data_IF_006369638685
#
_entry.id   IF_006369638685
#
_cell.length_a   1.000
_cell.length_b   1.000
_cell.length_c   1.000
_cell.angle_alpha   90.00
_cell.angle_beta   90.00
_cell.angle_gamma   90.00
#
_symmetry.space_group_name_H-M   'P 1'
#
loop_
_entity.id
_entity.type
_entity.pdbx_description
1 polymer ?
#
# COMPACT_ATOMS: atom_id res chain seq x y z
N UNK A 1 -0.15 18.45 13.65
CA UNK A 1 -0.98 17.65 12.46
C UNK A 1 -2.04 18.45 12.56
N UNK A 2 -2.67 18.67 10.97
CA UNK A 2 -3.73 19.45 10.73
C UNK A 2 -5.09 18.86 10.98
N UNK A 3 -5.78 19.20 11.88
CA UNK A 3 -7.07 18.40 12.53
C UNK A 3 -8.45 18.69 11.44
N UNK A 4 -9.24 17.80 11.15
CA UNK A 4 -10.18 17.51 10.39
C UNK A 4 -11.81 17.60 11.30
N UNK A 5 -12.46 18.37 11.48
CA UNK A 5 -13.78 17.56 12.27
C UNK A 5 -14.94 17.20 11.66
N UNK A 6 -15.51 16.03 11.66
CA UNK A 6 -16.68 15.74 11.75
C UNK A 6 -17.46 15.92 12.15
N UNK A 7 -18.70 16.22 11.42
CA UNK A 7 -19.54 17.18 11.55
C UNK A 7 -20.79 15.83 10.89
N UNK A 8 -22.02 15.65 11.54
CA UNK A 8 -23.03 15.19 11.03
C UNK A 8 -24.31 15.62 11.08
N UNK A 9 -25.15 15.99 11.78
CA UNK A 9 -26.32 16.37 11.70
C UNK A 9 -26.55 17.62 11.90
N UNK A 10 -25.77 18.74 12.85
CA UNK A 10 -26.10 20.07 13.05
C UNK A 10 -24.90 20.84 12.96
N UNK A 11 -25.51 21.58 11.90
CA UNK A 11 -24.30 23.03 11.45
C UNK A 11 -23.86 23.69 12.47
N UNK A 12 -24.39 24.23 13.67
CA UNK A 12 -24.07 25.20 14.94
C UNK A 12 -22.86 24.29 15.11
N UNK A 13 -22.91 22.81 15.09
CA UNK A 13 -21.26 22.37 15.54
C UNK A 13 -19.99 22.32 14.40
N UNK A 14 -20.72 22.96 13.25
CA UNK A 14 -19.64 23.21 11.83
C UNK A 14 -19.00 24.46 12.20
N UNK A 15 -20.08 25.86 12.79
CA UNK A 15 -19.68 26.97 13.02
C UNK A 15 -18.90 26.65 14.26
N UNK A 16 -19.14 26.01 15.37
CA UNK A 16 -18.28 26.44 16.70
C UNK A 16 -17.13 25.54 16.41
N UNK A 17 -16.73 24.44 15.32
CA UNK A 17 -15.29 23.67 15.42
C UNK A 17 -14.32 25.06 14.40
N UNK A 18 -15.36 26.13 13.67
CA UNK A 18 -14.66 26.84 12.62
C UNK A 18 -14.28 28.02 13.94
N UNK A 19 -14.84 28.79 14.43
CA UNK A 19 -14.69 29.69 15.62
C UNK A 19 -13.18 28.51 16.48
N UNK A 20 -13.19 27.66 16.60
CA UNK A 20 -12.26 26.76 17.55
C UNK A 20 -10.79 26.63 16.43
N UNK A 21 -11.01 27.57 15.17
CA UNK A 21 -9.51 27.00 14.55
C UNK A 21 -9.45 25.76 14.32
N UNK A 22 -10.08 24.88 13.37
CA UNK A 22 -10.07 23.87 12.76
C UNK A 22 -9.50 24.56 11.06
N UNK A 23 -8.93 23.16 10.97
CA UNK A 23 -7.95 22.84 9.80
C UNK A 23 -8.87 22.86 8.27
N UNK A 24 -10.21 21.61 8.74
CA UNK A 24 -11.26 21.60 7.79
C UNK A 24 -11.90 21.10 8.35
N UNK A 25 -13.07 21.10 7.66
CA UNK A 25 -14.75 20.34 8.08
C UNK A 25 -14.64 19.10 7.48
N UNK A 26 -15.47 18.29 7.75
CA UNK A 26 -15.94 17.19 6.73
C UNK A 26 -17.75 17.49 7.43
N UNK A 27 -17.88 17.84 6.30
CA UNK A 27 -19.70 17.88 6.25
C UNK A 27 -19.92 16.30 5.66
N UNK A 28 -21.57 15.70 5.84
CA UNK A 28 -22.62 15.01 5.37
C UNK A 28 -24.02 15.35 5.18
N UNK A 29 -23.61 16.23 3.98
CA UNK A 29 -24.83 17.24 3.85
C UNK A 29 -26.52 16.58 3.75
N UNK A 30 -26.53 15.60 3.38
CA UNK A 30 -27.21 14.58 3.70
C UNK A 30 -28.04 14.49 5.21
N UNK A 31 -27.40 14.37 6.14
CA UNK A 31 -27.81 14.06 7.25
C UNK A 31 -27.95 15.91 7.89
N UNK A 32 -27.48 17.20 7.27
CA UNK A 32 -27.85 18.17 7.82
C UNK A 32 -28.81 18.39 7.39
N UNK A 33 -29.30 18.14 5.59
CA UNK A 33 -30.45 18.24 5.02
C UNK A 33 -31.54 19.47 4.53
N UNK A 34 -30.56 20.73 5.44
CA UNK A 34 -30.98 21.98 4.72
C UNK A 34 -30.46 22.58 3.62
N UNK A 35 -30.29 22.86 2.71
CA UNK A 35 -29.69 23.80 1.92
C UNK A 35 -28.91 25.40 2.09
N UNK A 36 -29.89 25.52 3.25
CA UNK A 36 -29.28 27.42 3.82
C UNK A 36 -28.51 27.00 4.87
N UNK A 37 -28.69 26.02 5.47
CA UNK A 37 -27.12 25.53 6.93
C UNK A 37 -26.19 25.13 5.91
N UNK A 38 -26.01 24.70 5.11
CA UNK A 38 -25.13 24.18 4.20
C UNK A 38 -24.52 25.27 3.99
N UNK A 39 -24.69 26.11 3.13
CA UNK A 39 -24.67 27.61 1.96
C UNK A 39 -24.06 28.14 3.93
N UNK A 40 -24.90 28.43 5.01
CA UNK A 40 -24.16 29.21 5.76
C UNK A 40 -22.51 28.82 6.52
N UNK A 41 -22.73 27.59 6.15
CA UNK A 41 -21.31 26.68 6.66
C UNK A 41 -20.24 27.19 5.66
N UNK A 42 -20.18 26.87 4.43
CA UNK A 42 -19.95 27.22 3.55
C UNK A 42 -19.16 28.99 3.65
N UNK A 43 -19.79 29.92 3.48
CA UNK A 43 -19.34 30.93 3.24
C UNK A 43 -18.70 31.25 4.95
N UNK A 44 -18.93 30.48 6.11
CA UNK A 44 -18.30 31.13 7.10
C UNK A 44 -16.87 30.61 6.70
N UNK A 45 -16.99 29.28 6.12
CA UNK A 45 -15.62 28.12 5.92
C UNK A 45 -14.78 29.23 4.64
N UNK A 46 -15.63 29.48 3.93
CA UNK A 46 -14.84 30.27 2.59
C UNK A 46 -13.95 31.95 3.48
N UNK A 47 -15.36 32.38 4.27
CA UNK A 47 -14.38 33.81 5.02
C UNK A 47 -13.33 33.64 6.07
N UNK A 48 -13.05 31.94 6.42
CA UNK A 48 -11.84 31.65 7.19
C UNK A 48 -10.96 31.17 6.16
N UNK A 49 -10.77 30.69 5.26
CA UNK A 49 -10.18 29.75 4.39
C UNK A 49 -9.67 28.28 5.23
N UNK A 50 -11.00 28.06 5.42
CA UNK A 50 -11.05 26.52 5.81
C UNK A 50 -11.96 25.59 4.77
N UNK A 51 -11.01 24.76 4.47
CA UNK A 51 -11.76 23.54 2.99
C UNK A 51 -12.87 22.59 3.90
N UNK A 52 -13.71 22.08 2.90
CA UNK A 52 -14.60 21.49 3.31
C UNK A 52 -14.68 19.75 2.61
N UNK A 53 -14.58 18.98 2.88
CA UNK A 53 -14.51 17.58 2.70
C UNK A 53 -16.29 17.48 2.68
N UNK A 54 -17.32 16.91 1.41
CA UNK A 54 -18.54 16.74 1.23
C UNK A 54 -18.15 15.11 1.76
N UNK A 55 -19.42 14.43 2.06
CA UNK A 55 -18.85 13.15 2.38
C UNK A 55 -20.32 12.53 2.25
N UNK A 56 -20.33 11.72 1.19
CA UNK A 56 -21.87 10.61 0.65
C UNK A 56 -21.03 9.64 1.47
N UNK A 57 -22.32 8.97 2.02
CA UNK A 57 -22.40 7.55 1.85
C UNK A 57 -23.65 6.76 1.66
N UNK A 58 -23.06 5.50 1.14
CA UNK A 58 -24.35 4.65 0.82
C UNK A 58 -25.48 3.86 1.80
N UNK A 59 -24.85 4.20 3.44
CA UNK A 59 -25.76 4.27 4.00
C UNK A 59 -26.47 5.35 4.72
N UNK A 60 -26.07 6.44 4.25
CA UNK A 60 -26.90 7.36 4.34
C UNK A 60 -27.44 8.34 2.89
N UNK A 61 -28.10 7.82 2.14
CA UNK A 61 -28.28 8.31 0.82
C UNK A 61 -29.39 8.64 1.25
N UNK A 62 -29.98 10.55 0.45
CA UNK A 62 -31.44 10.40 0.48
C UNK A 62 -32.31 9.96 0.22
N UNK A 63 -33.47 9.63 1.21
CA UNK A 63 -34.98 8.57 0.76
C UNK A 63 -35.18 8.91 -0.96
N UNK A 64 -35.48 10.33 -1.47
CA UNK A 64 -35.65 10.79 -2.61
C UNK A 64 -34.90 10.03 -3.67
N UNK A 65 -33.53 10.27 -3.74
CA UNK A 65 -32.45 9.84 -4.38
C UNK A 65 -32.71 7.91 -4.39
N UNK A 66 -32.73 7.43 -3.14
CA UNK A 66 -32.84 5.58 -2.90
C UNK A 66 -34.24 5.53 -3.71
N UNK A 67 -35.41 6.25 -3.34
CA UNK A 67 -36.76 5.44 -4.45
C UNK A 67 -36.48 5.95 -5.96
N UNK A 68 -36.06 7.00 -6.13
CA UNK A 68 -35.70 7.36 -7.77
C UNK A 68 -35.01 6.40 -8.32
N UNK A 69 -33.72 6.04 -7.54
CA UNK A 69 -32.94 4.43 -7.88
C UNK A 69 -33.48 3.17 -7.44
N UNK A 70 -34.75 3.12 -7.75
CA UNK A 70 -35.51 1.85 -7.20
C UNK A 70 -35.33 0.97 -6.05
N UNK A 71 -35.07 1.61 -5.11
CA UNK A 71 -35.00 1.61 -3.57
C UNK A 71 -33.71 0.24 -3.78
N UNK A 72 -32.51 1.15 -4.39
CA UNK A 72 -31.10 0.34 -4.19
C UNK A 72 -30.04 1.65 -4.39
N UNK A 73 -29.03 1.54 -3.56
CA UNK A 73 -27.55 2.20 -3.14
C UNK A 73 -27.10 1.81 -4.76
N UNK A 74 -26.61 2.70 -5.49
CA UNK A 74 -25.89 2.40 -7.06
C UNK A 74 -25.32 3.26 -6.95
N UNK A 75 -24.41 3.37 -7.98
CA UNK A 75 -23.23 4.25 -8.50
C UNK A 75 -23.60 5.39 -9.05
N UNK A 76 -24.88 5.27 -9.77
CA UNK A 76 -25.03 6.91 -10.15
C UNK A 76 -26.00 7.56 -8.58
N UNK A 77 -26.73 6.64 -8.26
CA UNK A 77 -27.29 7.29 -7.17
C UNK A 77 -26.52 8.06 -5.78
N UNK A 78 -25.43 7.22 -5.51
CA UNK A 78 -24.12 8.34 -5.17
C UNK A 78 -23.55 9.28 -5.36
N UNK A 79 -23.34 8.77 -7.04
CA UNK A 79 -22.54 10.19 -8.21
C UNK A 79 -23.50 11.39 -7.72
N UNK A 80 -24.91 11.31 -8.29
CA UNK A 80 -26.08 12.18 -7.77
C UNK A 80 -26.25 13.02 -6.98
N UNK A 81 -26.13 12.39 -5.58
CA UNK A 81 -26.35 13.00 -4.52
C UNK A 81 -24.58 13.70 -4.21
N UNK A 82 -23.70 13.60 -4.70
CA UNK A 82 -22.51 13.97 -4.99
C UNK A 82 -22.86 15.50 -5.28
N UNK A 83 -22.85 15.50 -6.47
CA UNK A 83 -23.29 16.34 -7.38
C UNK A 83 -24.08 17.59 -7.17
N UNK A 84 -25.64 16.97 -6.67
CA UNK A 84 -26.35 17.88 -5.49
C UNK A 84 -25.87 18.77 -4.69
N UNK A 85 -24.76 18.08 -3.83
CA UNK A 85 -24.57 18.42 -2.66
C UNK A 85 -23.34 19.69 -3.22
N UNK A 86 -22.20 19.19 -4.08
CA UNK A 86 -21.18 20.28 -4.58
C UNK A 86 -22.27 21.68 -5.27
N UNK A 87 -23.61 21.37 -5.62
CA UNK A 87 -24.31 22.49 -6.74
C UNK A 87 -24.42 23.70 -5.14
N UNK A 88 -24.77 23.14 -4.04
CA UNK A 88 -25.08 24.07 -2.43
C UNK A 88 -24.02 24.97 -2.13
N UNK A 89 -22.30 24.29 -2.25
CA UNK A 89 -21.32 25.05 -2.59
C UNK A 89 -20.57 26.39 -3.66
N UNK A 90 -21.17 25.63 -4.62
CA UNK A 90 -21.21 26.09 -6.45
C UNK A 90 -21.72 27.73 -6.13
N UNK A 91 -23.26 27.43 -5.71
CA UNK A 91 -24.03 28.51 -5.30
C UNK A 91 -23.80 29.46 -4.75
N UNK A 92 -22.59 29.83 -3.65
CA UNK A 92 -22.37 30.44 -2.88
C UNK A 92 -20.83 30.67 -3.03
N UNK A 93 -20.28 30.47 -4.29
CA UNK A 93 -19.25 30.15 -4.84
C UNK A 93 -17.96 29.96 -4.28
N UNK A 94 -18.27 28.50 -3.30
CA UNK A 94 -16.66 28.19 -2.49
C UNK A 94 -16.91 26.74 -3.49
N UNK A 95 -15.15 26.90 -3.54
CA UNK A 95 -14.97 26.00 -4.08
C UNK A 95 -13.59 24.80 -3.39
N UNK A 96 -12.89 25.44 -2.41
CA UNK A 96 -12.07 24.83 -1.19
C UNK A 96 -13.07 23.65 -0.98
N UNK A 97 -12.71 22.72 -1.44
CA UNK A 97 -13.81 21.31 -1.37
C UNK A 97 -12.91 19.87 -1.89
N UNK A 98 -13.53 18.73 -1.35
CA UNK A 98 -12.50 17.68 -1.46
C UNK A 98 -13.97 16.75 -1.19
N UNK A 99 -13.72 15.24 -1.91
CA UNK A 99 -15.16 14.88 -2.15
C UNK A 99 -14.70 13.48 -1.69
N UNK A 100 -15.97 12.41 -1.05
CA UNK A 100 -15.84 11.14 -0.87
C UNK A 100 -17.68 10.49 -1.47
N UNK A 101 -17.07 9.66 -1.92
CA UNK A 101 -18.60 8.65 -2.30
C UNK A 101 -18.20 7.38 -1.85
N UNK A 102 -18.59 7.13 -0.10
CA UNK A 102 -17.99 5.81 0.65
C UNK A 102 -19.13 4.43 0.75
N UNK A 103 -18.80 3.64 -0.17
CA UNK A 103 -19.72 1.86 0.06
C UNK A 103 -19.15 1.25 1.27
N UNK A 104 -19.93 0.35 1.71
CA UNK A 104 -19.23 -0.85 2.46
C UNK A 104 -18.94 -1.72 1.09
N UNK A 105 -20.26 -2.26 0.02
CA UNK A 105 -19.81 -2.62 -1.34
C UNK A 105 -18.14 -2.05 -1.80
N UNK A 106 -17.29 -2.96 -2.03
CA UNK A 106 -16.21 -2.79 -2.86
C UNK A 106 -16.47 -2.63 -4.32
N UNK A 107 -16.98 -3.18 -5.08
CA UNK A 107 -17.52 -3.00 -6.74
C UNK A 107 -18.48 -1.66 -6.32
N UNK A 108 -19.33 -1.59 -5.95
CA UNK A 108 -20.09 -0.56 -5.55
C UNK A 108 -19.55 1.12 -5.77
N UNK A 109 -18.16 0.84 -4.50
CA UNK A 109 -17.18 1.65 -4.11
C UNK A 109 -16.43 2.43 -5.78
N UNK A 110 -15.84 1.16 -6.14
CA UNK A 110 -15.31 1.27 -7.27
C UNK A 110 -15.77 2.39 -8.11
N UNK A 111 -17.03 1.56 -8.96
CA UNK A 111 -17.46 2.15 -9.97
C UNK A 111 -18.62 3.61 -9.35
N UNK A 112 -18.53 4.00 -8.05
CA UNK A 112 -18.89 5.35 -7.79
C UNK A 112 -18.06 6.27 -7.57
N UNK A 113 -17.03 6.00 -7.37
CA UNK A 113 -15.31 7.02 -7.96
C UNK A 113 -14.59 6.92 -9.43
N UNK A 114 -14.92 5.76 -9.85
CA UNK A 114 -14.59 5.86 -11.67
C UNK A 114 -15.45 6.77 -12.14
N UNK A 115 -16.83 6.91 -12.49
CA UNK A 115 -17.93 7.68 -12.47
C UNK A 115 -17.76 9.24 -11.99
N UNK A 116 -17.48 9.49 -10.72
CA UNK A 116 -17.28 10.55 -9.97
C UNK A 116 -16.14 11.43 -10.59
N UNK A 117 -15.19 11.07 -10.93
CA UNK A 117 -14.35 10.98 -11.66
C UNK A 117 -13.88 11.50 -12.57
N UNK A 118 -14.84 10.95 -13.48
CA UNK A 118 -15.18 12.00 -14.75
C UNK A 118 -15.80 12.91 -14.81
N UNK A 119 -16.52 13.24 -13.55
CA UNK A 119 -17.91 14.48 -13.58
C UNK A 119 -17.56 15.71 -13.00
N UNK A 120 -16.39 15.08 -11.98
CA UNK A 120 -15.80 16.72 -11.32
C UNK A 120 -14.19 16.82 -11.03
N UNK A 121 -13.62 17.66 -11.29
CA UNK A 121 -12.40 18.07 -11.07
C UNK A 121 -11.80 18.16 -9.39
N UNK A 122 -12.47 17.73 -8.37
CA UNK A 122 -11.99 17.67 -7.34
C UNK A 122 -11.68 17.08 -6.41
N UNK A 123 -10.00 16.71 -5.56
CA UNK A 123 -9.76 16.14 -4.72
C UNK A 123 -10.47 14.72 -4.35
N UNK A 124 -10.33 14.06 -4.31
CA UNK A 124 -11.07 12.19 -4.14
C UNK A 124 -10.59 11.92 -2.79
N UNK A 125 -10.96 11.93 -1.62
CA UNK A 125 -11.29 11.01 -0.77
C UNK A 125 -11.37 9.77 -0.71
N UNK A 126 -10.58 8.47 -0.44
CA UNK A 126 -10.65 7.47 -0.93
C UNK A 126 -10.71 6.62 0.22
N UNK A 127 -12.10 5.50 0.77
CA UNK A 127 -12.07 4.06 1.72
C UNK A 127 -12.72 4.04 1.18
N UNK A 128 -12.74 2.26 1.80
CA UNK A 128 -14.35 1.93 2.01
C UNK A 128 -14.58 2.01 3.46
N UNK A 129 -16.04 2.35 3.38
CA UNK A 129 -16.36 2.64 4.87
C UNK A 129 -16.91 1.20 5.23
N UNK A 130 -16.71 1.07 6.74
CA UNK A 130 -17.40 -0.42 7.39
C UNK A 130 -16.34 -1.50 6.84
N UNK A 131 -15.04 -1.60 6.60
CA UNK A 131 -14.33 -2.61 6.51
C UNK A 131 -14.57 -3.84 6.93
N UNK A 132 -14.39 -3.57 8.53
CA UNK A 132 -14.31 -4.48 9.43
C UNK A 132 -13.72 -4.82 10.59
N UNK A 133 -12.78 -5.47 10.95
CA UNK A 133 -11.33 -6.17 11.87
C UNK A 133 -10.42 -6.30 10.78
N UNK A 134 -9.48 -6.58 11.08
CA UNK A 134 -8.28 -7.25 10.05
C UNK A 134 -8.71 -9.15 10.72
N UNK A 135 -8.16 -9.68 9.64
CA UNK A 135 -7.63 -9.38 8.66
C UNK A 135 -8.42 -9.41 7.45
N UNK A 136 -9.83 -9.61 7.63
CA UNK A 136 -10.64 -9.86 6.57
C UNK A 136 -10.76 -7.91 6.26
N UNK A 137 -10.98 -6.92 6.94
CA UNK A 137 -11.19 -5.33 6.80
C UNK A 137 -9.89 -4.94 6.13
N UNK A 138 -8.59 -5.29 6.08
CA UNK A 138 -7.39 -5.07 5.39
C UNK A 138 -7.53 -5.17 4.01
N UNK A 139 -7.74 -6.69 4.07
CA UNK A 139 -8.29 -7.57 2.73
C UNK A 139 -9.13 -6.46 1.56
N UNK A 140 -10.19 -6.05 2.48
CA UNK A 140 -11.53 -5.81 2.00
C UNK A 140 -11.34 -4.32 1.40
N UNK A 141 -10.69 -3.46 2.36
CA UNK A 141 -10.04 -2.03 2.54
C UNK A 141 -9.34 -1.80 0.93
N UNK A 142 -7.89 -2.47 1.07
CA UNK A 142 -6.90 -2.62 0.01
C UNK A 142 -7.45 -2.91 -1.21
N UNK A 143 -8.32 -3.63 -1.42
CA UNK A 143 -8.90 -4.20 -2.66
C UNK A 143 -9.97 -3.05 -3.87
N UNK A 144 -10.89 -2.16 -2.64
CA UNK A 144 -11.05 -1.15 -3.02
C UNK A 144 -10.06 -0.09 -3.24
N UNK A 145 -9.07 0.87 -2.27
CA UNK A 145 -8.89 1.67 -2.65
C UNK A 145 -7.49 1.17 -3.36
N UNK A 146 -6.90 0.23 -3.29
CA UNK A 146 -5.78 -0.07 -4.39
C UNK A 146 -6.17 0.26 -5.84
N UNK A 147 -7.24 -0.39 -6.00
CA UNK A 147 -7.66 -0.33 -7.30
C UNK A 147 -7.56 1.18 -8.29
N UNK A 148 -8.58 1.91 -7.56
CA UNK A 148 -8.90 2.92 -7.56
C UNK A 148 -7.25 3.94 -7.55
N UNK A 149 -6.33 3.71 -7.16
CA UNK A 149 -5.39 4.25 -6.59
C UNK A 149 -4.25 3.18 -7.83
N UNK A 150 -4.29 2.51 -8.41
CA UNK A 150 -3.55 2.02 -9.64
C UNK A 150 -3.97 2.43 -10.62
N UNK A 151 -5.24 3.18 -10.79
CA UNK A 151 -5.82 3.94 -11.95
C UNK A 151 -5.71 5.53 -12.06
N UNK A 152 -5.25 6.08 -10.82
CA UNK A 152 -4.63 7.50 -10.90
C UNK A 152 -5.78 7.90 -10.56
N UNK A 153 -6.90 7.28 -9.65
CA UNK A 153 -7.45 7.84 -8.86
C UNK A 153 -7.74 8.22 -7.01
N UNK A 154 -7.79 8.93 -6.61
CA UNK A 154 -7.52 9.15 -5.52
C UNK A 154 -5.94 10.19 -4.95
N UNK A 155 -6.63 10.84 -4.26
CA UNK A 155 -6.06 12.28 -3.22
C UNK A 155 -5.54 12.07 -2.03
N UNK A 156 -6.24 11.29 -1.28
CA UNK A 156 -6.11 10.87 -0.07
C UNK A 156 -6.70 9.78 0.68
N UNK A 157 -6.27 9.14 1.04
CA UNK A 157 -6.86 8.19 1.48
C UNK A 157 -7.27 7.54 2.96
N UNK A 158 -8.10 7.12 3.64
CA UNK A 158 -8.72 6.18 4.78
C UNK A 158 -8.63 4.74 4.79
N UNK A 159 -7.99 4.11 5.26
CA UNK A 159 -8.79 2.79 6.42
C UNK A 159 -9.90 2.67 7.11
N UNK A 160 -10.82 2.17 7.20
CA UNK A 160 -11.92 2.63 8.22
C UNK A 160 -12.38 0.81 8.55
N UNK A 161 -10.72 0.45 9.37
CA UNK A 161 -11.17 -0.25 10.20
C UNK A 161 -11.48 -1.02 11.82
N UNK A 162 -12.46 -1.57 12.22
CA UNK A 162 -12.72 -1.99 13.38
C UNK A 162 -11.18 -2.35 14.00
N UNK A 163 -10.66 -1.56 14.54
CA UNK A 163 -8.91 -1.45 14.85
C UNK A 163 -7.99 -0.12 15.58
N UNK A 164 -7.16 -0.40 15.99
CA UNK A 164 -6.94 0.87 16.73
C UNK A 164 -6.02 1.66 15.42
N UNK A 165 -6.48 3.10 15.77
CA UNK A 165 -6.22 3.62 14.32
C UNK A 165 -4.88 3.52 13.90
N UNK A 166 -3.95 3.85 15.06
CA UNK A 166 -2.36 3.44 14.41
C UNK A 166 -2.09 2.33 13.86
N UNK A 167 -3.36 1.43 13.63
CA UNK A 167 -3.76 0.19 12.38
C UNK A 167 -3.62 0.59 11.54
N UNK A 168 -4.85 1.55 10.87
CA UNK A 168 -5.28 2.22 9.99
C UNK A 168 -4.18 3.25 9.63
N UNK A 169 -3.80 3.39 9.56
CA UNK A 169 -2.30 4.44 9.24
C UNK A 169 -1.55 3.93 9.11
N UNK A 170 -0.85 2.94 9.91
CA UNK A 170 0.64 2.12 9.13
C UNK A 170 0.04 0.56 7.88
N UNK A 171 -1.22 0.64 7.60
CA UNK A 171 -2.17 0.31 6.39
C UNK A 171 -2.21 0.75 5.58
N UNK A 172 -2.57 2.13 5.81
CA UNK A 172 -2.93 3.00 4.30
C UNK A 172 -1.68 3.86 4.07
N UNK A 173 -0.52 3.86 4.85
CA UNK A 173 0.98 4.29 4.78
C UNK A 173 1.66 2.45 3.75
N UNK A 174 1.64 1.58 4.34
CA UNK A 174 2.01 0.59 3.76
C UNK A 174 1.53 0.82 2.23
N UNK A 175 0.07 0.58 1.98
CA UNK A 175 -0.41 0.40 0.95
C UNK A 175 0.57 1.33 0.20
N UNK A 176 0.37 2.69 0.02
CA UNK A 176 1.29 3.37 -0.63
C UNK A 176 2.63 3.83 -1.21
N UNK A 177 3.04 2.86 -0.21
CA UNK A 177 5.10 2.21 -0.38
C UNK A 177 4.62 1.24 -1.45
N UNK A 178 3.92 0.18 -0.92
CA UNK A 178 3.92 -0.68 -2.04
C UNK A 178 3.60 -0.18 -3.05
N UNK A 179 2.53 0.77 -3.72
CA UNK A 179 2.20 1.00 -5.00
C UNK A 179 3.37 1.90 -5.58
N UNK A 180 4.29 2.63 -4.67
CA UNK A 180 5.42 3.36 -5.34
C UNK A 180 4.22 4.61 -5.22
N UNK A 181 3.59 4.91 -4.40
CA UNK A 181 2.73 6.40 -4.53
C UNK A 181 3.57 7.31 -2.91
N UNK A 182 4.15 6.67 -2.45
CA UNK A 182 5.01 7.17 -1.41
C UNK A 182 5.68 6.49 -1.47
N UNK A 183 7.39 7.48 -0.77
CA UNK A 183 9.04 6.91 -0.77
C UNK A 183 8.59 5.95 0.61
N UNK A 184 9.61 4.91 0.65
CA UNK A 184 9.59 3.80 1.63
C UNK A 184 10.49 4.84 3.03
N UNK A 185 10.07 4.07 4.08
CA UNK A 185 10.60 4.66 5.07
C UNK A 185 11.10 3.42 5.70
N UNK A 186 10.59 2.42 6.19
CA UNK A 186 11.10 0.65 7.08
C UNK A 186 11.72 0.24 5.65
N UNK A 187 11.55 -0.77 6.07
CA UNK A 187 12.85 -2.12 5.17
C UNK A 187 11.24 -2.75 4.39
N UNK A 188 11.32 -2.58 2.99
CA UNK A 188 10.17 -3.85 2.44
C UNK A 188 10.84 -5.39 1.94
N UNK A 189 10.70 -5.50 3.13
CA UNK A 189 11.08 -7.42 3.48
C UNK A 189 10.30 -8.25 2.16
N UNK A 190 11.37 -8.65 1.24
CA UNK A 190 10.22 -9.59 0.22
C UNK A 190 11.08 -11.08 0.69
N UNK A 191 10.24 -11.91 0.68
CA UNK A 191 10.69 -13.43 1.07
C UNK A 191 9.69 -14.02 -0.20
N UNK A 192 10.44 -15.38 -0.47
CA UNK A 192 9.99 -16.17 -1.27
C UNK A 192 8.90 -17.09 -0.58
N UNK A 193 7.77 -17.28 -1.29
CA UNK A 193 6.82 -18.25 -0.51
C UNK A 193 7.44 -19.57 -0.25
N UNK A 194 8.64 -20.26 0.32
CA UNK A 194 9.09 -21.17 0.16
C UNK A 194 8.43 -22.35 -1.35
N UNK A 195 9.76 -23.58 -1.72
CA UNK A 195 9.16 -24.47 -2.27
C UNK A 195 9.71 -25.63 -1.84
N UNK A 196 9.78 -26.37 -3.14
CA UNK A 196 10.39 -27.92 -2.83
C UNK A 196 12.07 -28.21 -3.09
N UNK A 197 12.56 -26.25 -2.83
CA UNK A 197 13.96 -26.12 -2.97
C UNK A 197 14.19 -25.69 -2.00
N UNK A 198 13.77 -25.25 -1.04
CA UNK A 198 13.73 -24.63 -0.04
C UNK A 198 15.14 -25.66 0.84
N UNK A 199 16.12 -24.61 1.76
CA UNK A 199 16.94 -25.28 2.47
C UNK A 199 16.79 -25.24 3.95
N UNK A 200 16.47 -24.11 3.99
CA UNK A 200 15.95 -23.65 5.26
C UNK A 200 14.44 -23.29 5.77
N UNK A 201 14.07 -22.98 6.81
CA UNK A 201 12.63 -22.89 7.27
C UNK A 201 12.58 -20.67 6.74
N UNK A 202 12.65 -20.82 5.64
CA UNK A 202 12.09 -19.59 5.03
C UNK A 202 11.21 -18.92 6.22
N UNK A 203 10.13 -19.13 6.34
CA UNK A 203 9.32 -18.06 6.99
C UNK A 203 9.81 -17.76 8.09
N UNK A 204 10.50 -18.51 8.99
CA UNK A 204 11.03 -18.03 10.42
C UNK A 204 12.03 -17.30 10.03
N UNK A 205 13.26 -17.37 9.23
CA UNK A 205 14.37 -16.32 8.61
C UNK A 205 13.13 -14.99 8.54
N UNK A 206 12.53 -15.09 7.77
CA UNK A 206 12.05 -14.15 7.34
C UNK A 206 11.53 -13.65 8.69
N UNK A 207 10.19 -13.99 9.51
CA UNK A 207 9.98 -13.33 10.18
C UNK A 207 10.62 -12.97 11.75
N UNK A 208 12.20 -13.30 11.60
CA UNK A 208 13.22 -13.07 12.81
C UNK A 208 13.77 -11.68 12.05
N UNK A 209 14.04 -11.82 10.35
CA UNK A 209 14.60 -10.59 9.77
C UNK A 209 13.67 -9.63 10.36
N UNK A 210 12.24 -9.62 10.14
CA UNK A 210 11.13 -8.56 10.19
C UNK A 210 11.27 -7.93 11.30
N UNK A 211 11.00 -8.95 12.53
CA UNK A 211 11.66 -8.54 13.77
C UNK A 211 12.93 -8.11 14.05
N UNK A 212 13.61 -8.02 13.77
CA UNK A 212 15.19 -7.11 13.81
C UNK A 212 15.35 -6.18 13.20
N UNK A 213 14.64 -6.29 12.12
CA UNK A 213 14.56 -4.97 11.03
C UNK A 213 13.37 -3.76 11.96
N UNK A 214 12.50 -4.46 12.45
CA UNK A 214 11.72 -3.18 13.15
C UNK A 214 11.33 -2.09 13.00
N UNK A 215 11.64 -0.77 13.71
CA UNK A 215 11.24 0.69 12.95
C UNK A 215 12.52 1.21 13.10
N UNK A 216 13.46 0.76 12.48
CA UNK A 216 14.73 1.38 12.09
C UNK A 216 15.31 2.33 10.95
N UNK A 217 13.54 2.52 10.47
CA UNK A 217 13.93 3.54 9.31
C UNK A 217 14.72 3.13 8.04
N UNK A 218 14.95 2.21 7.55
CA UNK A 218 16.08 1.94 6.80
C UNK A 218 15.20 1.40 5.54
N UNK A 219 14.63 3.08 4.59
CA UNK A 219 14.39 2.57 3.24
C UNK A 219 14.77 1.52 2.10
N UNK A 220 15.15 0.36 2.28
CA UNK A 220 15.63 -0.35 1.58
C UNK A 220 14.84 -1.65 1.61
N UNK A 221 14.76 -1.92 0.12
CA UNK A 221 13.92 -3.61 -0.20
C UNK A 221 15.47 -4.73 0.28
N UNK A 222 14.58 -5.58 0.78
CA UNK A 222 15.67 -6.83 1.95
C UNK A 222 14.80 -8.06 1.39
N UNK A 223 15.77 -8.88 0.67
CA UNK A 223 15.40 -10.26 0.44
C UNK A 223 15.76 -11.36 0.89
N UNK A 224 14.37 -12.08 1.14
CA UNK A 224 15.04 -13.40 1.89
C UNK A 224 14.97 -14.62 1.12
N UNK A 225 15.46 -15.38 0.32
CA UNK A 225 15.29 -16.66 -0.39
C UNK A 225 15.99 -17.83 0.52
N UNK A 226 14.75 -19.11 0.12
CA UNK A 226 15.48 -20.22 0.64
C UNK A 226 15.89 -20.92 -0.08
N UNK A 227 16.45 -21.08 -1.30
CA UNK A 227 16.99 -21.26 -2.17
C UNK A 227 18.69 -20.37 -2.73
N UNK A 228 19.69 -21.10 -2.75
CA UNK A 228 20.76 -20.70 -3.99
C UNK A 228 20.67 -20.55 -5.63
N UNK A 229 19.94 -21.88 -5.33
CA UNK A 229 19.54 -21.63 -6.96
C UNK A 229 18.80 -20.81 -8.08
N UNK A 230 17.46 -20.86 -7.36
CA UNK A 230 16.60 -19.76 -7.88
C UNK A 230 16.10 -17.78 -7.34
N UNK A 231 17.00 -18.34 -6.14
CA UNK A 231 16.50 -17.07 -5.10
C UNK A 231 17.26 -15.66 -5.66
N UNK A 232 18.84 -15.72 -5.83
CA UNK A 232 19.54 -14.95 -6.24
C UNK A 232 18.91 -14.17 -7.47
N UNK A 233 17.90 -15.08 -8.58
CA UNK A 233 17.74 -14.73 -9.80
C UNK A 233 16.24 -13.60 -9.57
N UNK A 234 15.70 -14.68 -8.53
CA UNK A 234 14.38 -13.75 -8.20
C UNK A 234 14.34 -12.49 -7.08
N UNK A 235 15.81 -12.20 -6.85
CA UNK A 235 15.62 -11.37 -5.88
C UNK A 235 16.52 -10.26 -6.04
N UNK A 236 17.32 -10.35 -7.61
CA UNK A 236 18.08 -9.26 -8.36
C UNK A 236 17.65 -7.73 -8.27
N UNK A 237 16.44 -7.35 -8.30
CA UNK A 237 16.26 -6.14 -8.07
C UNK A 237 15.68 -5.49 -6.45
N UNK A 238 15.87 -6.32 -5.64
CA UNK A 238 16.47 -5.57 -4.25
C UNK A 238 17.49 -5.24 -3.97
N UNK A 239 17.61 -4.20 -3.30
CA UNK A 239 18.96 -3.52 -2.56
C UNK A 239 19.72 -4.37 -1.96
N UNK A 240 19.68 -5.34 -0.99
CA UNK A 240 20.42 -6.28 -0.23
C UNK A 240 19.39 -7.44 -0.07
N UNK A 241 20.05 -8.96 -0.40
CA UNK A 241 19.24 -10.03 0.40
C UNK A 241 20.13 -10.99 0.57
N UNK A 242 19.70 -12.47 0.64
CA UNK A 242 20.39 -13.61 1.41
C UNK A 242 19.63 -14.41 0.61
N UNK A 243 20.02 -15.59 0.13
CA UNK A 243 19.76 -16.50 -0.58
C UNK A 243 20.13 -18.33 0.44
N UNK A 244 19.65 -19.20 1.11
CA UNK A 244 19.69 -20.05 2.06
C UNK A 244 20.23 -21.13 1.16
N UNK A 245 21.70 -21.41 1.20
CA UNK A 245 22.56 -23.05 0.59
C UNK A 245 23.09 -23.78 1.39
N UNK A 246 23.35 -25.18 1.15
CA UNK A 246 24.36 -26.20 1.92
C UNK A 246 24.67 -25.30 3.61
N UNK A 247 23.67 -25.10 4.29
CA UNK A 247 23.91 -24.71 5.99
C UNK A 247 24.31 -23.54 6.04
N UNK A 248 24.25 -22.38 4.68
CA UNK A 248 25.16 -21.25 4.65
C UNK A 248 23.97 -20.43 3.98
N UNK A 249 24.12 -18.38 4.19
CA UNK A 249 23.17 -17.90 3.81
C UNK A 249 24.22 -17.10 2.78
N UNK A 250 23.63 -16.80 1.25
CA UNK A 250 24.92 -16.37 0.12
C UNK A 250 24.10 -14.91 0.45
N UNK A 251 24.84 -13.61 0.84
CA UNK A 251 24.33 -12.48 0.97
C UNK A 251 24.76 -11.81 -0.28
N UNK A 252 23.99 -11.19 -1.09
CA UNK A 252 23.82 -10.43 -1.80
C UNK A 252 23.29 -9.06 -1.97
N UNK A 253 24.15 -8.14 -2.47
CA UNK A 253 24.12 -6.40 -2.66
C UNK A 253 23.75 -6.22 -4.19
N UNK A 254 22.73 -6.29 -5.06
CA UNK A 254 21.95 -5.58 -6.13
C UNK A 254 22.67 -6.51 -6.94
N UNK A 255 22.13 -8.27 -7.21
CA UNK A 255 22.35 -9.21 -7.19
C UNK A 255 23.97 -10.03 -7.39
N UNK A 256 24.93 -8.98 -6.58
CA UNK A 256 26.39 -9.34 -6.72
C UNK A 256 26.25 -10.41 -5.45
N UNK A 257 27.03 -11.28 -5.04
CA UNK A 257 27.95 -11.93 -4.09
C UNK A 257 28.68 -11.34 -3.01
N UNK A 258 28.28 -10.99 -2.02
CA UNK A 258 29.12 -9.60 -1.18
C UNK A 258 29.81 -10.95 -0.14
N UNK A 259 29.34 -11.97 0.80
CA UNK A 259 29.36 -12.91 1.51
C UNK A 259 28.55 -13.93 1.33
N UNK A 260 29.35 -14.91 2.59
CA UNK A 260 28.65 -16.34 2.60
C UNK A 260 29.08 -16.42 3.97
N UNK A 261 27.60 -16.52 4.93
CA UNK A 261 27.73 -16.34 6.34
C UNK A 261 26.96 -18.04 6.85
N UNK A 262 27.29 -18.55 7.74
CA UNK A 262 26.53 -19.30 8.43
C UNK A 262 24.82 -19.00 8.62
N UNK A 263 24.31 -19.83 8.64
CA UNK A 263 22.71 -20.01 8.38
C UNK A 263 22.60 -19.56 10.20
N UNK A 264 22.89 -19.44 10.99
CA UNK A 264 22.94 -19.14 11.93
C UNK A 264 23.43 -17.25 12.55
N UNK A 265 23.93 -16.91 11.21
CA UNK A 265 24.48 -15.44 11.48
C UNK A 265 23.69 -14.67 10.24
N UNK A 266 22.98 -15.53 9.76
CA UNK A 266 22.03 -14.48 8.25
C UNK A 266 21.26 -13.76 8.69
N UNK A 267 20.12 -13.56 9.62
CA UNK A 267 19.73 -12.55 9.87
C UNK A 267 20.67 -11.02 10.20
N UNK A 268 21.37 -11.99 11.67
CA UNK A 268 22.59 -10.56 11.60
C UNK A 268 23.24 -9.74 10.46
N UNK A 269 24.04 -10.77 9.68
CA UNK A 269 24.90 -10.48 8.60
C UNK A 269 23.63 -9.50 7.56
N UNK A 270 22.30 -9.51 6.94
CA UNK A 270 21.58 -9.15 6.98
C UNK A 270 21.45 -7.55 7.40
N UNK A 271 21.29 -7.46 8.54
CA UNK A 271 21.06 -6.21 9.06
C UNK A 271 22.20 -5.44 9.05
N UNK A 272 23.41 -6.06 9.16
CA UNK A 272 24.73 -5.27 9.85
C UNK A 272 24.93 -4.50 8.34
N UNK A 273 24.60 -5.31 7.29
CA UNK A 273 24.88 -4.82 5.55
C UNK A 273 24.18 -3.52 5.45
N UNK A 274 22.66 -3.93 5.62
CA UNK A 274 21.42 -3.17 5.70
C UNK A 274 21.88 -1.50 6.26
N UNK A 275 22.55 -1.69 7.26
CA UNK A 275 22.96 -0.13 8.30
C UNK A 275 23.64 0.34 7.52
N UNK A 276 24.63 -0.54 7.17
CA UNK A 276 26.31 -0.37 6.11
C UNK A 276 25.64 0.67 4.86
N UNK A 277 25.01 -0.36 4.37
CA UNK A 277 24.30 0.98 3.41
C UNK A 277 23.40 1.93 3.02
N UNK A 278 22.61 2.04 3.92
CA UNK A 278 22.28 3.13 4.78
C UNK A 278 22.71 4.33 4.99
N UNK A 279 23.99 4.18 5.91
CA UNK A 279 24.65 4.96 6.07
C UNK A 279 25.87 5.47 5.04
N UNK A 280 26.50 4.33 4.21
CA UNK A 280 27.40 4.83 3.03
C UNK A 280 27.15 4.66 1.91
N UNK A 281 26.44 4.26 1.51
CA UNK A 281 25.78 3.94 -0.13
C UNK A 281 26.33 2.39 -0.30
N UNK A 282 25.64 2.22 -1.58
CA UNK A 282 26.18 1.01 -2.08
C UNK A 282 27.35 0.57 -2.52
N UNK A 283 28.18 1.83 -2.89
CA UNK A 283 29.59 1.54 -3.68
C UNK A 283 30.21 1.42 -2.26
N UNK A 284 30.41 2.14 -1.36
CA UNK A 284 31.22 1.64 0.09
C UNK A 284 30.83 0.22 0.46
N UNK A 285 29.99 -0.35 0.30
CA UNK A 285 29.48 -1.59 0.74
C UNK A 285 30.38 -2.23 -0.10
N UNK A 286 29.99 -2.17 -1.56
CA UNK A 286 30.93 -2.97 -2.45
C UNK A 286 32.27 -2.91 -2.46
N UNK A 287 33.00 -2.27 -1.86
CA UNK A 287 34.36 -2.04 -2.12
C UNK A 287 34.65 -2.92 -0.27
N UNK A 288 33.73 -2.86 0.38
CA UNK A 288 34.39 -3.73 1.67
C UNK A 288 34.51 -4.95 1.68
N UNK A 289 33.52 -5.71 0.08
CA UNK A 289 33.62 -7.29 0.26
C UNK A 289 34.73 -7.30 -0.02
N UNK A 290 35.41 -8.74 -0.19
CA UNK A 290 35.68 -9.79 -0.87
C UNK A 290 35.00 -10.51 -2.31
N UNK A 291 34.66 -9.97 -3.35
CA UNK A 291 33.82 -10.29 -3.97
C UNK A 291 34.19 -11.78 -5.08
N UNK A 292 35.63 -11.44 -4.49
CA UNK A 292 35.89 -13.02 -5.67
C UNK A 292 35.85 -14.44 -4.78
N UNK A 293 36.25 -13.90 -3.50
CA UNK A 293 36.21 -15.11 -2.75
C UNK A 293 34.44 -15.33 -2.62
N UNK A 294 33.64 -14.33 -2.33
CA UNK A 294 32.34 -14.30 -1.62
C UNK A 294 31.35 -15.35 -3.42
N UNK A 295 32.03 -14.96 -4.44
CA UNK A 295 31.77 -15.47 -5.88
C UNK A 295 31.99 -17.18 -5.83
N UNK A 296 33.15 -17.23 -5.43
CA UNK A 296 33.48 -18.89 -5.39
C UNK A 296 32.85 -19.68 -4.32
N UNK A 297 32.79 -19.22 -3.23
CA UNK A 297 32.00 -19.92 -2.33
C UNK A 297 30.44 -20.31 -2.61
N UNK A 298 30.05 -19.20 -3.23
CA UNK A 298 28.73 -19.35 -3.71
C UNK A 298 28.13 -19.66 -4.94
N UNK A 299 29.00 -19.86 -6.05
CA UNK A 299 29.30 -20.97 -7.10
C UNK A 299 29.64 -22.43 -6.75
N UNK A 300 30.16 -22.77 -5.93
CA UNK A 300 30.66 -24.08 -4.85
C UNK A 300 29.29 -24.51 -4.62
N UNK A 301 28.99 -23.73 -3.85
CA UNK A 301 27.19 -24.00 -2.96
C UNK A 301 25.95 -24.75 -4.44
N UNK A 302 26.24 -23.50 -5.31
CA UNK A 302 25.23 -24.05 -6.25
C UNK A 302 25.39 -25.13 -6.83
N UNK A 303 26.73 -25.28 -7.18
CA UNK A 303 27.35 -26.16 -8.37
C UNK A 303 26.82 -27.65 -7.36
N UNK A 304 27.38 -27.82 -6.12
CA UNK A 304 26.80 -28.77 -4.96
C UNK A 304 25.41 -29.10 -5.18
N UNK A 305 24.43 -28.36 -5.01
CA UNK A 305 23.37 -28.30 -5.20
C UNK A 305 22.09 -28.60 -6.24
N UNK A 306 22.80 -27.90 -7.66
CA UNK A 306 22.61 -28.31 -8.59
C UNK A 306 22.58 -30.11 -9.11
N UNK A 307 23.86 -30.45 -8.33
CA UNK A 307 23.91 -31.82 -8.29
C UNK A 307 22.91 -32.56 -7.85
N UNK A 308 22.38 -32.08 -6.86
CA UNK A 308 21.52 -33.09 -5.56
C UNK A 308 20.30 -32.70 -6.27
N UNK A 309 19.93 -31.66 -6.83
CA UNK A 309 18.40 -31.33 -6.86
C UNK A 309 17.81 -31.03 -8.43
N UNK A 310 19.01 -30.88 -9.45
CA UNK A 310 18.56 -31.30 -10.81
C UNK A 310 18.51 -29.97 -10.79
N UNK A 311 19.05 -29.56 -12.56
CA UNK A 311 19.30 -28.38 -13.58
C UNK A 311 18.22 -27.04 -13.14
N UNK A 312 18.83 -26.17 -13.36
CA UNK A 312 18.17 -24.90 -13.37
C UNK A 312 17.24 -24.81 -14.41
N UNK A 313 15.57 -24.39 -14.45
CA UNK A 313 14.74 -24.66 -14.95
C UNK A 313 14.76 -23.26 -16.23
N UNK A 314 16.06 -22.52 -15.66
CA UNK A 314 16.09 -21.00 -16.69
C UNK A 314 16.94 -21.38 -17.51
N UNK A 315 17.70 -22.31 -17.73
CA UNK A 315 18.17 -23.03 -18.98
C UNK A 315 17.03 -24.02 -19.74
N UNK A 316 15.95 -24.13 -19.68
CA UNK A 316 15.27 -24.64 -20.35
C UNK A 316 14.38 -24.51 -22.04
N UNK A 317 14.99 -23.36 -22.46
CA UNK A 317 14.82 -23.01 -23.75
C UNK A 317 16.35 -24.00 -24.83
N UNK A 318 16.95 -24.35 -24.55
CA UNK A 318 18.34 -25.42 -24.19
C UNK A 318 17.66 -26.50 -24.16
N UNK A 319 17.02 -27.16 -23.73
CA UNK A 319 16.04 -28.55 -23.53
C UNK A 319 15.18 -28.43 -24.69
N UNK A 320 14.34 -27.03 -24.62
CA UNK A 320 13.33 -27.46 -25.55
C UNK A 320 13.44 -27.78 -26.71
N UNK A 321 14.56 -26.63 -27.44
CA UNK A 321 15.29 -27.32 -28.36
C UNK A 321 15.86 -28.28 -28.91
N UNK A 322 16.52 -29.24 -27.62
CA UNK A 322 16.58 -30.53 -27.75
C UNK A 322 15.60 -31.68 -27.97
N UNK A 323 14.42 -31.35 -27.07
CA UNK A 323 13.52 -32.27 -27.81
C UNK A 323 13.28 -31.76 -28.88
N UNK A 324 13.15 -30.89 -29.43
CA UNK A 324 12.29 -30.53 -30.34
C UNK A 324 13.40 -31.17 -31.46
N UNK A 325 14.32 -31.10 -31.59
CA UNK A 325 15.46 -31.71 -32.57
C UNK A 325 16.02 -33.72 -32.47
N UNK A 326 15.66 -34.13 -31.14
CA UNK A 326 15.34 -35.01 -30.98
C UNK A 326 13.98 -35.71 -31.95
N UNK A 327 12.99 -35.68 -32.56
CA UNK A 327 11.20 -35.64 -33.25
C UNK A 327 11.25 -35.26 -34.25
N UNK A 328 12.70 -34.99 -34.87
CA UNK A 328 12.83 -35.12 -36.33
C UNK A 328 12.98 -36.28 -36.88
#
# INVERSE_FOLDING_TARGET
VPIVADIHHQYKRALEALEAGVHCLRLNPGNIRKPEHIKAVAMEAKDRGVPIRIGVNGGSLDPALYEKYGGKVTPEAMVESAKIEIGYFEEVGFEDIKISVKASSVPLMIEAYRMLADEVDFPLHLGVTEAGPPPNGLIKATAGIATLLAEGIGDTIRYSLTADPVQEAKAGRQLLESLGLRERKNVDLIACPSCGRAEIDVIAVAEQAMAAFGEREIPLQVAVMGCVVNGPGEARDADIGIAAGNKRGHLFVRGTNVAVVPEDEMVGALVEWAEFIHEHGVDKAMEKADLTAAKEAAEADRAMLLEEQGDDANASEQVVELIRKGRG
#
